data_IF_409912493975
#
_entry.id   IF_409912493975
#
_cell.length_a   1.000
_cell.length_b   1.000
_cell.length_c   1.000
_cell.angle_alpha   90.00
_cell.angle_beta   90.00
_cell.angle_gamma   90.00
#
_symmetry.space_group_name_H-M   'P 1'
#
loop_
_entity.id
_entity.type
_entity.pdbx_description
1 polymer ?
#
# COMPACT_ATOMS: atom_id res chain seq x y z
N UNK A 1 -9.04 -2.42 -24.71
CA UNK A 1 -9.12 -3.10 -23.97
C UNK A 1 -8.65 -4.43 -25.06
N UNK A 2 -8.38 -5.05 -24.39
CA UNK A 2 -8.07 -6.63 -24.98
C UNK A 2 -9.65 -7.37 -24.54
N UNK A 3 -10.14 -8.27 -25.50
CA UNK A 3 -11.41 -9.29 -25.46
C UNK A 3 -11.27 -10.66 -25.35
N UNK A 4 -11.79 -11.61 -24.26
CA UNK A 4 -12.05 -12.34 -24.67
C UNK A 4 -13.72 -13.11 -24.45
N UNK A 5 -13.77 -13.85 -25.54
CA UNK A 5 -14.98 -13.87 -25.92
C UNK A 5 -15.75 -12.22 -25.71
N UNK A 6 -16.59 -12.46 -24.88
CA UNK A 6 -17.70 -11.47 -24.68
C UNK A 6 -17.65 -11.00 -23.43
N UNK A 7 -15.96 -10.55 -23.26
CA UNK A 7 -15.88 -10.21 -21.79
C UNK A 7 -14.33 -9.24 -22.28
N UNK A 8 -14.43 -8.07 -21.69
CA UNK A 8 -12.80 -7.43 -21.50
C UNK A 8 -11.97 -8.47 -20.63
N UNK A 9 -10.84 -8.24 -21.11
CA UNK A 9 -9.77 -9.45 -20.61
C UNK A 9 -9.24 -8.69 -19.15
N UNK A 10 -9.07 -7.11 -19.30
CA UNK A 10 -8.86 -6.36 -18.24
C UNK A 10 -10.24 -5.59 -17.25
N UNK A 11 -10.13 -5.42 -16.44
CA UNK A 11 -11.46 -4.80 -15.38
C UNK A 11 -10.62 -3.45 -15.41
N UNK A 12 -9.96 -2.50 -15.98
CA UNK A 12 -9.60 -1.11 -16.35
C UNK A 12 -11.20 -0.31 -16.57
N UNK A 13 -12.22 -0.99 -17.58
CA UNK A 13 -13.33 -0.30 -17.55
C UNK A 13 -14.47 -0.17 -16.39
N UNK A 14 -14.37 -0.92 -15.33
CA UNK A 14 -14.86 -0.51 -13.87
C UNK A 14 -14.43 0.61 -13.39
N UNK A 15 -13.39 1.18 -13.50
CA UNK A 15 -12.92 2.73 -13.15
C UNK A 15 -13.31 3.53 -14.22
N UNK A 16 -13.34 3.31 -15.41
CA UNK A 16 -13.80 4.67 -16.14
C UNK A 16 -15.31 4.72 -15.98
N UNK A 17 -16.39 3.44 -15.65
CA UNK A 17 -17.37 3.31 -15.31
C UNK A 17 -18.11 4.19 -14.03
N UNK A 18 -17.39 3.27 -13.32
CA UNK A 18 -17.66 4.19 -11.84
C UNK A 18 -17.27 5.78 -11.86
N UNK A 19 -16.53 6.24 -12.93
CA UNK A 19 -15.87 7.94 -12.99
C UNK A 19 -17.42 8.38 -13.44
N UNK A 20 -17.47 7.90 -14.19
CA UNK A 20 -19.22 8.82 -14.95
C UNK A 20 -19.86 8.86 -13.85
N UNK A 21 -20.33 7.53 -13.58
CA UNK A 21 -21.78 7.85 -13.20
C UNK A 21 -21.49 7.96 -11.67
N UNK A 22 -20.65 8.73 -11.01
CA UNK A 22 -19.95 8.92 -9.54
C UNK A 22 -20.27 10.87 -10.02
N UNK A 23 -20.33 11.35 -11.21
CA UNK A 23 -20.82 13.04 -11.54
C UNK A 23 -22.22 12.64 -11.24
N UNK A 24 -23.01 11.61 -10.83
CA UNK A 24 -24.28 11.58 -10.74
C UNK A 24 -24.80 11.39 -9.40
N UNK A 25 -24.13 10.48 -9.13
CA UNK A 25 -24.42 9.81 -7.20
C UNK A 25 -23.12 9.86 -7.41
N UNK A 26 -22.74 10.66 -6.39
CA UNK A 26 -21.14 10.96 -5.54
C UNK A 26 -21.29 10.18 -4.29
N UNK A 27 -22.35 9.79 -3.68
CA UNK A 27 -22.03 9.33 -2.54
C UNK A 27 -22.26 7.73 -2.95
N UNK A 28 -22.82 7.51 -3.87
CA UNK A 28 -22.62 6.23 -4.29
C UNK A 28 -21.42 5.28 -4.47
N UNK A 29 -21.34 4.19 -3.56
CA UNK A 29 -19.81 3.33 -4.20
C UNK A 29 -20.30 2.18 -4.63
N UNK A 30 -20.26 2.25 -6.37
CA UNK A 30 -21.05 1.28 -7.41
C UNK A 30 -19.50 0.36 -7.96
N UNK A 31 -20.11 -1.03 -7.46
CA UNK A 31 -19.74 -2.37 -7.39
C UNK A 31 -20.19 -2.71 -8.96
N UNK A 32 -19.56 -3.61 -10.05
CA UNK A 32 -20.12 -4.69 -10.95
C UNK A 32 -20.07 -6.01 -11.27
N UNK A 33 -21.74 -6.40 -11.30
CA UNK A 33 -21.71 -7.75 -11.13
C UNK A 33 -21.48 -8.47 -12.12
N UNK A 34 -21.47 -7.86 -13.70
CA UNK A 34 -21.58 -8.60 -14.98
C UNK A 34 -21.33 -7.33 -15.87
N UNK A 35 -20.56 -7.95 -16.70
CA UNK A 35 -20.25 -7.30 -18.15
C UNK A 35 -20.40 -8.30 -19.18
N UNK A 36 -21.13 -7.45 -20.38
CA UNK A 36 -20.89 -7.89 -21.88
C UNK A 36 -20.28 -7.23 -22.85
N UNK A 37 -19.61 -7.57 -24.04
CA UNK A 37 -19.02 -6.92 -24.73
C UNK A 37 -19.21 -7.64 -25.93
N UNK A 38 -19.69 -7.06 -27.04
CA UNK A 38 -20.16 -7.44 -28.34
C UNK A 38 -19.06 -7.95 -28.88
N UNK A 39 -18.91 -9.53 -29.39
CA UNK A 39 -17.80 -9.97 -30.22
C UNK A 39 -17.78 -9.09 -31.31
N UNK A 40 -16.04 -9.29 -31.71
CA UNK A 40 -15.48 -8.74 -32.72
C UNK A 40 -16.32 -9.44 -34.13
N UNK A 41 -16.47 -8.55 -35.18
CA UNK A 41 -17.26 -9.35 -36.24
C UNK A 41 -18.72 -9.89 -36.06
N UNK A 42 -19.31 -10.05 -34.86
CA UNK A 42 -20.89 -9.83 -34.83
C UNK A 42 -21.41 -9.05 -35.55
N UNK A 43 -22.36 -9.52 -36.35
CA UNK A 43 -23.62 -9.10 -36.91
C UNK A 43 -25.14 -9.17 -36.19
N UNK A 44 -24.96 -9.53 -35.19
CA UNK A 44 -26.01 -9.50 -34.03
C UNK A 44 -26.38 -8.31 -33.39
N UNK A 45 -27.28 -7.58 -34.19
CA UNK A 45 -28.36 -6.43 -33.44
C UNK A 45 -28.12 -6.58 -31.71
N UNK A 46 -27.49 -5.78 -30.99
CA UNK A 46 -27.35 -5.41 -29.51
C UNK A 46 -26.64 -5.02 -28.92
N UNK A 47 -26.19 -4.20 -27.55
CA UNK A 47 -25.58 -3.21 -27.02
C UNK A 47 -23.47 -3.76 -27.34
N UNK A 48 -23.13 -2.70 -27.77
CA UNK A 48 -21.87 -3.13 -27.76
C UNK A 48 -20.85 -3.23 -26.65
N UNK A 49 -21.31 -2.66 -25.37
CA UNK A 49 -20.89 -2.72 -24.35
C UNK A 49 -22.13 -3.07 -23.02
N UNK A 50 -22.08 -4.10 -22.80
CA UNK A 50 -23.29 -4.08 -21.03
C UNK A 50 -23.13 -4.04 -20.33
N UNK A 51 -23.05 -3.16 -18.96
CA UNK A 51 -22.91 -3.36 -17.39
C UNK A 51 -23.61 -3.30 -16.26
N UNK A 52 -23.70 -4.38 -15.78
CA UNK A 52 -24.91 -3.93 -14.38
C UNK A 52 -24.15 -3.91 -13.04
N UNK A 53 -24.39 -2.40 -12.49
CA UNK A 53 -23.65 -2.27 -10.88
C UNK A 53 -24.85 -2.46 -10.07
N UNK A 54 -24.24 -2.23 -8.66
CA UNK A 54 -24.91 -1.42 -7.80
C UNK A 54 -24.03 -1.01 -6.61
N UNK A 55 -25.12 -0.43 -5.86
CA UNK A 55 -24.08 -0.01 -4.36
C UNK A 55 -23.77 -0.50 -3.57
N UNK A 56 -22.44 -0.62 -3.25
CA UNK A 56 -22.04 -1.35 -2.21
C UNK A 56 -22.92 -1.58 -0.54
N UNK A 57 -23.41 -0.25 -0.02
CA UNK A 57 -24.00 0.04 0.95
C UNK A 57 -25.25 -1.24 1.36
N UNK A 58 -25.02 -1.88 2.18
CA UNK A 58 -26.06 -2.38 2.88
C UNK A 58 -27.77 -2.28 2.51
N UNK A 59 -27.75 -1.12 2.74
CA UNK A 59 -29.11 -0.31 2.98
C UNK A 59 -29.66 0.35 2.01
N UNK A 60 -28.20 0.31 0.73
CA UNK A 60 -28.25 1.47 -0.61
C UNK A 60 -29.44 0.61 -1.78
N UNK A 61 -30.82 0.91 -2.41
CA UNK A 61 -31.31 -0.05 -2.95
C UNK A 61 -30.73 0.46 -4.35
N UNK A 62 -29.99 1.48 -4.47
CA UNK A 62 -29.47 2.17 -5.73
C UNK A 62 -28.70 0.88 -6.56
N UNK A 63 -28.91 0.47 -7.79
CA UNK A 63 -28.63 -0.37 -9.21
C UNK A 63 -28.22 0.65 -10.42
N UNK A 64 -27.45 -0.19 -11.52
CA UNK A 64 -26.84 0.73 -12.19
C UNK A 64 -27.14 -0.10 -13.47
N UNK A 65 -27.56 0.31 -14.56
CA UNK A 65 -27.20 -0.80 -15.60
C UNK A 65 -26.70 0.56 -17.11
N UNK A 66 -25.67 0.17 -17.41
CA UNK A 66 -25.17 0.82 -18.73
C UNK A 66 -25.09 0.44 -19.65
N UNK A 67 -25.34 0.70 -20.86
CA UNK A 67 -25.27 0.10 -22.45
C UNK A 67 -24.86 1.41 -23.14
N UNK A 68 -24.11 0.85 -23.72
CA UNK A 68 -23.22 1.45 -25.03
C UNK A 68 -23.61 0.45 -26.50
N UNK A 69 -24.45 1.60 -27.23
CA UNK A 69 -25.22 0.93 -28.83
C UNK A 69 -24.18 1.32 -30.06
N UNK A 70 -23.61 2.45 -30.04
CA UNK A 70 -23.35 2.61 -30.97
C UNK A 70 -21.84 3.04 -30.90
N UNK A 71 -21.01 2.88 -32.32
CA UNK A 71 -19.83 2.48 -32.79
C UNK A 71 -19.35 3.93 -32.78
N UNK A 72 -19.50 4.78 -33.21
CA UNK A 72 -19.33 6.25 -33.98
C UNK A 72 -19.04 6.69 -32.65
N UNK A 73 -20.59 7.01 -31.93
CA UNK A 73 -20.59 8.04 -30.92
C UNK A 73 -19.96 7.70 -29.37
N UNK A 74 -19.75 6.26 -28.84
CA UNK A 74 -19.44 5.73 -28.01
C UNK A 74 -20.14 6.09 -26.65
N UNK A 75 -21.55 6.44 -27.02
CA UNK A 75 -22.44 7.39 -25.71
C UNK A 75 -23.07 6.22 -24.73
N UNK A 76 -22.74 5.81 -23.81
CA UNK A 76 -23.25 5.28 -22.17
C UNK A 76 -24.70 5.82 -22.10
N UNK A 77 -25.74 4.69 -22.32
CA UNK A 77 -26.57 5.01 -21.96
C UNK A 77 -26.93 4.61 -20.12
N UNK A 78 -26.83 5.38 -19.42
CA UNK A 78 -27.17 4.40 -17.90
C UNK A 78 -28.40 4.83 -17.04
N UNK A 79 -28.93 4.02 -16.76
CA UNK A 79 -30.40 3.66 -16.45
C UNK A 79 -29.85 3.27 -14.91
N UNK A 80 -30.22 4.11 -13.95
CA UNK A 80 -30.42 3.81 -12.64
C UNK A 80 -32.17 3.14 -11.79
N UNK A 81 -31.77 2.71 -10.72
CA UNK A 81 -33.23 1.91 -10.54
C UNK A 81 -32.75 2.06 -8.72
N UNK A 82 -34.09 2.52 -8.29
CA UNK A 82 -33.93 2.33 -6.92
C UNK A 82 -34.28 4.12 -6.78
N UNK A 83 -35.05 4.40 -5.68
CA UNK A 83 -35.84 5.68 -5.07
C UNK A 83 -34.31 6.47 -4.27
N UNK A 84 -33.98 6.09 -3.87
CA UNK A 84 -32.84 7.60 -3.34
C UNK A 84 -31.56 6.67 -2.47
N UNK A 85 -30.66 7.26 -2.55
CA UNK A 85 -29.70 6.97 -1.69
C UNK A 85 -29.21 6.54 -0.73
N UNK A 86 -29.43 5.74 0.38
CA UNK A 86 -29.82 5.87 2.09
C UNK A 86 -28.21 5.01 2.15
N UNK A 87 -27.33 5.77 3.21
CA UNK A 87 -25.80 5.02 3.27
C UNK A 87 -26.13 5.26 4.75
N UNK A 88 -25.90 4.27 5.76
CA UNK A 88 -25.59 4.21 6.97
C UNK A 88 -24.08 5.13 6.96
N UNK A 89 -24.47 6.01 8.10
CA UNK A 89 -23.50 6.99 8.23
C UNK A 89 -22.32 5.80 8.92
N UNK A 90 -22.50 5.02 10.14
CA UNK A 90 -21.43 4.17 10.12
C UNK A 90 -20.79 3.26 9.36
N UNK A 91 -21.55 3.25 8.18
CA UNK A 91 -20.86 2.12 7.25
C UNK A 91 -19.41 3.43 6.22
N UNK A 92 -18.61 2.09 6.28
CA UNK A 92 -17.18 2.38 5.50
C UNK A 92 -17.42 1.57 4.02
N UNK A 93 -17.32 2.37 2.90
CA UNK A 93 -17.53 1.29 2.12
C UNK A 93 -16.12 1.76 0.81
N UNK A 94 -15.15 0.82 0.25
CA UNK A 94 -14.26 1.18 -0.49
C UNK A 94 -14.98 0.11 -1.93
N UNK A 95 -14.47 0.68 -2.82
CA UNK A 95 -14.41 -0.42 -4.12
C UNK A 95 -12.75 -0.96 -4.43
N UNK A 96 -12.62 -2.20 -4.68
CA UNK A 96 -11.23 -2.91 -4.94
C UNK A 96 -10.47 -2.12 -5.91
N UNK A 97 -9.39 -1.52 -5.14
CA UNK A 97 -8.42 -1.64 -6.23
C UNK A 97 -8.09 -2.28 -7.53
N UNK A 98 -8.01 -2.15 -8.84
CA UNK A 98 -8.08 -3.07 -9.73
C UNK A 98 -7.35 -2.68 -10.88
N UNK A 99 -6.53 -3.65 -11.43
CA UNK A 99 -5.96 -3.14 -13.02
C UNK A 99 -4.96 -2.13 -13.08
N UNK A 100 -4.73 -0.98 -13.89
CA UNK A 100 -3.80 0.34 -13.84
C UNK A 100 -3.91 0.91 -12.89
N UNK A 101 -4.81 1.24 -11.96
CA UNK A 101 -4.63 1.74 -10.95
C UNK A 101 -4.16 1.17 -9.64
N UNK A 102 -4.26 0.14 -9.51
CA UNK A 102 -3.31 -1.09 -8.82
C UNK A 102 -1.86 -1.54 -9.12
N UNK A 103 -1.14 -0.94 -10.40
CA UNK A 103 0.11 -0.70 -10.56
C UNK A 103 0.71 1.08 -10.08
N UNK A 104 -0.51 1.97 -10.92
CA UNK A 104 -0.29 3.27 -10.22
C UNK A 104 0.17 3.45 -8.95
N UNK A 105 -1.02 3.08 -8.19
CA UNK A 105 -0.81 2.97 -6.50
C UNK A 105 0.47 2.38 -6.10
N UNK A 106 0.80 0.84 -6.45
CA UNK A 106 1.87 0.33 -6.29
C UNK A 106 3.06 0.99 -6.51
N UNK A 107 3.37 1.58 -7.73
CA UNK A 107 4.84 2.21 -7.97
C UNK A 107 4.68 4.11 -6.82
N UNK A 108 3.30 4.23 -6.64
CA UNK A 108 3.31 5.99 -5.69
C UNK A 108 3.67 5.26 -4.35
N UNK A 109 3.57 3.57 -3.92
CA UNK A 109 4.24 3.09 -2.52
C UNK A 109 5.53 2.48 -2.40
N UNK A 110 5.99 3.44 -3.81
CA UNK A 110 7.83 2.86 -3.34
C UNK A 110 8.30 3.82 -2.58
N UNK A 111 7.82 5.10 -3.03
CA UNK A 111 8.58 6.13 -2.17
C UNK A 111 7.55 6.84 -1.30
N UNK A 112 6.11 6.69 -1.15
CA UNK A 112 6.08 7.06 -0.21
C UNK A 112 5.27 5.98 1.05
N UNK A 113 4.78 6.27 2.21
CA UNK A 113 4.29 5.18 3.13
C UNK A 113 3.15 5.23 2.88
N UNK A 114 2.43 4.38 2.84
CA UNK A 114 0.77 3.43 2.58
C UNK A 114 0.11 4.85 4.07
N UNK A 115 0.25 5.45 5.05
CA UNK A 115 -0.50 5.95 6.01
C UNK A 115 -0.47 7.81 5.07
N UNK A 116 0.34 7.91 4.42
CA UNK A 116 0.76 9.18 3.99
C UNK A 116 -0.05 9.56 3.00
N UNK A 117 -0.29 7.99 2.01
CA UNK A 117 -1.10 8.42 0.83
C UNK A 117 -2.69 8.34 1.30
N UNK A 118 -2.73 7.24 2.29
CA UNK A 118 -3.91 7.64 2.80
C UNK A 118 -4.87 8.73 3.21
N UNK A 119 -3.87 9.74 3.96
CA UNK A 119 -4.49 10.94 4.19
C UNK A 119 -4.16 11.82 3.00
N UNK A 120 -3.73 11.90 2.43
CA UNK A 120 -3.01 12.49 0.80
C UNK A 120 -4.60 12.42 0.43
N UNK A 121 -5.26 11.19 -0.05
CA UNK A 121 -6.43 10.66 -0.60
C UNK A 121 -7.56 11.00 0.02
N UNK A 122 -7.54 11.47 1.75
CA UNK A 122 -8.52 11.48 2.26
C UNK A 122 -8.87 12.85 2.67
N UNK A 123 -7.61 13.80 2.45
CA UNK A 123 -8.20 15.13 2.64
C UNK A 123 -8.49 15.61 1.19
N UNK A 124 -8.59 14.49 0.02
CA UNK A 124 -8.79 14.94 -1.45
C UNK A 124 -10.52 14.64 -1.61
N UNK A 125 -10.91 14.32 -0.15
CA UNK A 125 -12.51 13.67 -1.01
C UNK A 125 -13.30 14.70 -0.83
N UNK A 126 -14.56 15.28 -1.02
CA UNK A 126 -15.05 16.28 -0.69
C UNK A 126 -16.12 16.07 0.35
N UNK A 127 -16.07 16.99 1.64
CA UNK A 127 -16.47 16.67 3.05
C UNK A 127 -18.27 15.71 2.96
N UNK A 128 -18.80 15.96 1.92
CA UNK A 128 -19.98 15.46 1.63
C UNK A 128 -20.21 13.84 1.49
N UNK A 129 -19.13 13.87 0.44
CA UNK A 129 -19.00 12.30 0.13
C UNK A 129 -18.21 11.84 1.57
N UNK A 130 -16.87 12.24 2.25
CA UNK A 130 -16.63 11.92 3.20
C UNK A 130 -17.84 11.18 4.27
N UNK A 131 -18.48 12.04 4.54
CA UNK A 131 -19.62 12.10 5.79
C UNK A 131 -20.72 11.07 5.31
N UNK A 132 -20.84 10.77 3.77
CA UNK A 132 -21.81 9.73 3.17
C UNK A 132 -21.26 7.84 3.61
N UNK A 133 -20.29 7.89 3.89
CA UNK A 133 -19.25 6.58 4.28
C UNK A 133 -18.30 6.76 2.91
N UNK A 134 -18.66 7.23 1.95
CA UNK A 134 -18.12 6.72 0.96
C UNK A 134 -16.70 6.55 0.69
N UNK A 135 -15.55 5.56 0.59
CA UNK A 135 -14.10 6.24 0.56
C UNK A 135 -13.84 5.39 -0.79
N UNK A 136 -14.54 5.06 -2.04
CA UNK A 136 -14.17 4.30 -3.26
C UNK A 136 -13.10 4.97 -3.49
N UNK A 137 -12.63 6.61 -3.44
CA UNK A 137 -11.49 6.58 -3.72
C UNK A 137 -9.69 6.85 -3.16
N UNK A 138 -10.59 6.17 -1.85
CA UNK A 138 -9.43 6.22 -1.08
C UNK A 138 -9.38 4.78 -0.14
N UNK A 139 -8.46 3.82 -0.90
CA UNK A 139 -8.04 2.54 -0.27
C UNK A 139 -8.06 2.57 0.95
N UNK A 140 -8.37 1.43 1.67
CA UNK A 140 -7.61 1.53 2.78
C UNK A 140 -6.65 0.92 3.38
N UNK A 141 -6.41 1.29 4.12
CA UNK A 141 -4.59 1.23 4.64
C UNK A 141 -3.85 -0.31 4.65
N UNK A 142 -4.81 -1.20 4.87
CA UNK A 142 -4.57 -2.92 4.45
C UNK A 142 -3.95 -3.33 2.99
N UNK A 143 -4.92 -2.42 2.39
CA UNK A 143 -5.09 -2.50 0.48
C UNK A 143 -3.31 -2.30 0.32
N UNK A 144 -3.53 -1.09 0.88
CA UNK A 144 -2.16 -0.03 0.33
C UNK A 144 -0.85 -0.82 0.92
N UNK A 145 -0.93 -0.78 2.17
CA UNK A 145 0.09 -2.03 2.76
C UNK A 145 0.58 -3.30 1.88
N UNK A 146 -0.30 -4.38 1.44
CA UNK A 146 -0.61 -5.27 0.79
C UNK A 146 0.41 -5.11 -0.48
N UNK A 147 -0.03 -3.58 -1.51
CA UNK A 147 0.59 -3.36 -3.03
C UNK A 147 1.95 -2.81 -2.63
N UNK A 148 2.48 -2.55 -1.48
CA UNK A 148 3.64 -1.54 -1.14
C UNK A 148 4.44 -2.69 -0.57
N UNK A 149 4.19 -3.67 -0.50
CA UNK A 149 5.08 -4.96 0.17
C UNK A 149 5.25 -6.21 -1.07
N UNK A 150 3.73 -6.07 -1.95
CA UNK A 150 3.93 -6.82 -2.87
C UNK A 150 4.90 -5.86 -4.41
N UNK A 151 5.07 -4.84 -4.44
CA UNK A 151 6.12 -3.83 -5.00
C UNK A 151 6.97 -3.98 -5.05
N UNK A 152 7.98 -3.98 -3.51
CA UNK A 152 8.90 -4.26 -2.96
C UNK A 152 9.46 -6.07 -3.07
N UNK A 153 8.51 -6.48 -3.28
CA UNK A 153 8.58 -8.37 -3.17
C UNK A 153 9.38 -8.42 -4.75
N UNK A 154 8.72 -7.70 -5.57
CA UNK A 154 9.66 -7.43 -7.06
C UNK A 154 11.34 -7.44 -7.10
N UNK A 155 11.52 -6.23 -6.24
CA UNK A 155 13.07 -5.78 -6.21
C UNK A 155 13.67 -7.07 -5.07
N UNK A 156 13.11 -7.87 -4.35
CA UNK A 156 14.10 -9.10 -4.32
C UNK A 156 14.74 -9.63 -4.75
N UNK A 157 16.76 -9.64 -4.60
CA UNK A 157 17.50 -10.61 -4.92
C UNK A 157 17.01 -11.94 -5.47
N UNK A 158 16.89 -12.13 -4.27
CA UNK A 158 16.50 -13.72 -4.05
C UNK A 158 15.00 -14.27 -3.57
N UNK A 159 14.43 -15.06 -3.94
CA UNK A 159 13.48 -15.83 -3.00
C UNK A 159 13.40 -15.72 -1.65
N UNK A 160 14.62 -16.73 -1.27
CA UNK A 160 15.61 -16.49 0.13
C UNK A 160 15.39 -15.28 1.11
N UNK A 161 14.67 -14.59 1.99
CA UNK A 161 15.42 -13.60 2.39
C UNK A 161 16.51 -13.03 2.95
N UNK A 162 17.20 -14.42 3.44
CA UNK A 162 19.06 -13.96 4.53
C UNK A 162 19.58 -14.04 2.87
N UNK A 163 19.26 -15.15 1.78
CA UNK A 163 20.60 -14.65 0.39
C UNK A 163 20.18 -13.35 -0.28
N UNK A 164 18.97 -13.25 -0.57
CA UNK A 164 18.69 -11.54 -0.48
C UNK A 164 19.54 -10.59 -0.41
N UNK A 165 19.60 -10.84 1.74
CA UNK A 165 20.18 -9.47 2.08
C UNK A 165 21.66 -9.62 2.15
N UNK A 166 21.91 -10.59 1.81
CA UNK A 166 23.18 -11.05 1.75
C UNK A 166 23.70 -10.21 0.48
N UNK A 167 22.89 -10.83 -1.00
CA UNK A 167 23.54 -10.03 -1.89
C UNK A 167 23.28 -8.57 -2.18
N UNK A 168 22.18 -7.56 -1.16
CA UNK A 168 22.49 -6.53 -0.70
C UNK A 168 23.40 -6.07 -0.05
N UNK A 169 24.12 -6.75 1.11
CA UNK A 169 25.43 -6.19 1.64
C UNK A 169 26.87 -6.01 0.75
N UNK A 170 26.76 -7.35 -0.36
CA UNK A 170 27.64 -7.75 -1.22
C UNK A 170 27.37 -6.55 -2.18
N UNK A 171 26.32 -5.95 -2.72
CA UNK A 171 26.39 -4.76 -3.90
C UNK A 171 26.75 -3.49 -2.68
N UNK A 172 26.18 -3.04 -1.75
CA UNK A 172 26.23 -2.06 -0.60
C UNK A 172 27.57 -1.70 -0.31
N UNK A 173 28.79 -2.82 -0.10
CA UNK A 173 29.79 -2.86 0.45
C UNK A 173 30.55 -1.77 -0.82
N UNK A 174 30.55 -1.76 -2.12
CA UNK A 174 31.24 -1.27 -2.82
C UNK A 174 30.53 0.47 -2.97
N UNK A 175 29.59 1.40 -2.12
CA UNK A 175 29.42 2.34 -2.01
C UNK A 175 29.94 2.62 -0.72
N UNK A 176 29.96 4.32 -0.43
CA UNK A 176 30.65 4.87 0.93
C UNK A 176 29.48 5.11 1.82
N UNK A 177 28.00 4.93 1.28
CA UNK A 177 26.87 4.80 2.20
C UNK A 177 26.50 3.16 2.39
N UNK A 178 26.89 2.66 2.66
CA UNK A 178 26.86 1.20 3.10
C UNK A 178 26.14 0.97 4.68
N UNK A 179 25.00 0.93 4.83
CA UNK A 179 24.00 0.59 6.27
C UNK A 179 24.22 -1.07 6.61
N UNK A 180 24.31 -1.59 5.78
CA UNK A 180 24.46 -3.42 6.12
C UNK A 180 25.56 -3.81 6.57
N UNK A 181 25.86 -3.63 7.65
CA UNK A 181 26.96 -3.88 8.26
C UNK A 181 26.87 -5.15 9.02
N UNK A 182 26.31 -5.90 9.39
CA UNK A 182 26.21 -7.31 9.68
C UNK A 182 25.32 -8.41 9.36
N UNK A 183 24.76 -9.12 9.11
CA UNK A 183 23.60 -10.32 8.74
C UNK A 183 24.03 -11.49 9.68
N UNK A 184 23.25 -11.97 10.79
CA UNK A 184 23.64 -12.58 11.38
C UNK A 184 22.28 -13.89 11.32
N UNK A 185 22.55 -15.28 10.34
CA UNK A 185 21.88 -16.37 10.28
C UNK A 185 20.89 -16.89 11.49
N UNK A 186 21.53 -17.20 12.59
CA UNK A 186 21.00 -17.92 13.62
C UNK A 186 21.78 -17.48 15.37
N UNK A 187 21.06 -16.68 16.21
CA UNK A 187 19.82 -16.15 15.60
C UNK A 187 19.48 -15.08 14.80
N UNK A 188 18.28 -15.13 13.79
CA UNK A 188 18.63 -13.82 12.87
C UNK A 188 18.47 -12.50 13.54
N UNK A 189 19.67 -11.96 12.65
CA UNK A 189 19.85 -10.27 13.22
C UNK A 189 20.49 -9.72 12.19
N UNK A 190 20.10 -8.52 11.97
CA UNK A 190 20.35 -7.39 10.62
C UNK A 190 20.98 -6.33 11.56
N UNK A 191 22.68 -5.59 11.60
CA UNK A 191 22.78 -4.44 11.78
C UNK A 191 22.87 -3.88 10.94
N UNK A 192 22.71 -2.59 10.95
CA UNK A 192 22.24 -1.25 10.32
C UNK A 192 22.89 0.00 10.89
N UNK A 193 24.66 0.55 10.31
CA UNK A 193 24.66 1.60 10.18
C UNK A 193 25.42 2.11 9.37
N UNK A 194 26.03 3.64 8.92
CA UNK A 194 26.40 4.41 8.17
C UNK A 194 27.52 4.85 8.71
N UNK A 195 28.98 4.99 8.01
CA UNK A 195 30.29 5.80 8.48
C UNK A 195 29.34 7.31 9.05
N UNK A 196 28.52 7.99 8.32
CA UNK A 196 28.22 9.15 8.82
C UNK A 196 27.14 9.55 9.94
N UNK A 197 26.88 8.15 10.24
CA UNK A 197 25.58 8.29 11.49
C UNK A 197 27.10 7.79 12.54
N UNK A 198 27.92 7.14 12.37
CA UNK A 198 28.64 6.87 13.46
C UNK A 198 29.51 7.91 13.78
N UNK A 199 30.10 8.83 12.86
CA UNK A 199 30.61 10.14 12.87
C UNK A 199 29.63 10.93 14.23
N UNK A 200 28.62 10.99 13.49
CA UNK A 200 27.88 11.79 14.73
C UNK A 200 27.53 11.20 15.81
N UNK A 201 27.52 9.72 15.75
CA UNK A 201 27.30 9.23 17.35
C UNK A 201 28.97 9.70 18.45
N UNK A 202 30.25 9.63 17.31
CA UNK A 202 31.47 9.90 18.26
C UNK A 202 31.50 11.71 18.52
N UNK A 203 30.71 12.17 17.50
CA UNK A 203 30.76 13.69 18.06
C UNK A 203 29.49 14.05 19.00
N UNK A 204 28.57 13.36 19.58
CA UNK A 204 27.82 13.11 20.00
C UNK A 204 27.53 12.90 21.63
N UNK A 205 28.56 11.56 21.12
CA UNK A 205 28.69 10.89 22.76
C UNK A 205 29.20 11.54 23.64
N UNK A 206 30.31 12.19 23.58
CA UNK A 206 31.29 13.14 24.34
C UNK A 206 31.06 14.24 25.28
N UNK A 207 29.37 14.93 24.35
CA UNK A 207 29.04 15.94 25.39
C UNK A 207 27.27 15.39 25.79
N UNK A 208 26.77 14.54 25.14
CA UNK A 208 25.34 14.74 25.49
C UNK A 208 25.24 12.75 25.50
N UNK A 209 23.60 12.72 26.13
CA UNK A 209 23.67 10.70 26.58
C UNK A 209 23.19 10.00 25.21
N UNK A 210 23.77 9.23 25.43
CA UNK A 210 23.16 8.24 24.37
C UNK A 210 22.41 6.94 25.16
N UNK A 211 21.24 6.74 24.36
CA UNK A 211 20.71 5.95 24.95
C UNK A 211 20.45 4.52 24.01
N UNK A 212 19.85 3.41 24.45
CA UNK A 212 19.31 2.31 23.48
C UNK A 212 18.08 2.79 23.43
N UNK A 213 17.01 3.02 22.09
CA UNK A 213 15.61 2.67 22.37
C UNK A 213 14.99 1.06 21.57
N UNK A 214 14.68 0.62 22.43
CA UNK A 214 14.02 -0.85 22.86
C UNK A 214 12.39 -0.29 22.34
N UNK A 215 12.67 0.46 21.08
CA UNK A 215 11.13 0.61 20.20
C UNK A 215 10.37 -0.68 19.45
N UNK A 216 9.47 -1.28 20.48
CA UNK A 216 8.89 -2.30 21.10
C UNK A 216 8.03 -2.88 19.64
N UNK A 217 8.62 -1.86 18.46
CA UNK A 217 7.93 -2.49 16.84
C UNK A 217 8.37 -4.24 16.42
N UNK A 218 7.75 -4.98 17.00
CA UNK A 218 7.30 -6.38 16.82
C UNK A 218 6.84 -6.64 15.11
N UNK A 219 7.52 -6.78 14.32
CA UNK A 219 7.44 -7.60 12.74
C UNK A 219 6.74 -8.18 13.49
N UNK A 220 5.07 -8.66 12.89
CA UNK A 220 4.15 -9.28 13.23
C UNK A 220 4.58 -10.65 12.31
N UNK A 221 4.60 -11.56 13.31
CA UNK A 221 5.07 -12.84 13.07
C UNK A 221 4.41 -13.61 11.91
N UNK A 222 4.70 -14.30 10.87
CA UNK A 222 4.94 -14.87 9.29
C UNK A 222 4.48 -16.27 9.97
N UNK A 223 2.89 -16.71 9.00
CA UNK A 223 2.55 -18.20 9.88
C UNK A 223 3.27 -19.60 9.87
N UNK A 224 3.52 -19.67 11.18
CA UNK A 224 4.77 -20.91 11.49
C UNK A 224 6.07 -20.31 12.09
N UNK A 225 6.37 -18.91 11.94
CA UNK A 225 7.36 -18.52 13.12
C UNK A 225 7.14 -18.02 14.31
N UNK A 226 7.78 -18.95 15.16
CA UNK A 226 7.91 -18.68 16.78
C UNK A 226 8.02 -17.43 17.48
N UNK A 227 8.96 -16.78 17.42
CA UNK A 227 9.73 -15.41 17.55
C UNK A 227 9.46 -14.38 16.82
N UNK A 228 8.97 -13.00 17.12
CA UNK A 228 9.13 -12.13 16.37
C UNK A 228 10.40 -11.51 16.13
N UNK A 229 10.43 -10.30 15.30
CA UNK A 229 11.60 -9.41 14.91
C UNK A 229 11.32 -8.03 16.03
N UNK A 230 12.48 -8.08 17.26
CA UNK A 230 12.72 -6.26 17.97
C UNK A 230 13.40 -5.84 16.98
N UNK A 231 13.30 -4.50 17.37
CA UNK A 231 14.20 -3.62 17.05
C UNK A 231 14.59 -2.93 18.10
N UNK A 232 16.15 -2.44 17.81
CA UNK A 232 16.66 -1.69 18.70
C UNK A 232 17.63 -0.68 17.91
N UNK A 233 17.58 0.31 18.20
CA UNK A 233 18.08 2.00 17.84
C UNK A 233 19.13 2.20 19.02
N UNK A 234 20.34 2.59 18.65
CA UNK A 234 21.33 3.24 19.81
C UNK A 234 20.97 5.07 18.86
N UNK A 235 20.59 5.92 20.08
CA UNK A 235 19.83 7.11 19.61
C UNK A 235 20.70 8.12 20.53
N UNK A 236 21.17 9.52 19.59
CA UNK A 236 21.63 10.34 20.49
C UNK A 236 20.94 11.62 20.19
N UNK A 237 21.26 12.86 21.32
CA UNK A 237 20.18 13.81 20.52
C UNK A 237 20.26 14.36 19.67
N UNK A 238 19.30 14.98 19.23
CA UNK A 238 19.32 16.18 17.85
C UNK A 238 19.91 16.97 18.73
N UNK A 239 20.93 17.57 17.81
CA UNK A 239 22.08 19.14 18.33
C UNK A 239 20.63 20.33 18.04
N UNK A 240 19.61 20.06 17.42
CA UNK A 240 18.84 21.64 17.35
C UNK A 240 17.56 21.23 18.23
N UNK A 241 17.21 21.63 19.31
CA UNK A 241 16.39 21.83 20.67
C UNK A 241 15.14 22.08 19.95
N UNK A 242 14.27 20.87 20.13
CA UNK A 242 12.91 20.38 20.05
C UNK A 242 12.75 19.61 18.71
N UNK A 243 13.70 19.40 18.18
CA UNK A 243 13.60 18.23 17.45
C UNK A 243 13.74 16.80 17.63
N UNK A 244 13.41 15.66 16.59
CA UNK A 244 13.71 14.72 17.21
C UNK A 244 14.76 13.73 17.63
N UNK A 245 14.82 13.03 18.43
CA UNK A 245 16.33 12.08 18.30
C UNK A 245 16.69 11.25 17.09
N UNK A 246 18.28 11.05 17.30
CA UNK A 246 18.41 10.43 15.81
C UNK A 246 19.17 9.14 16.10
N UNK A 247 18.34 8.04 15.40
CA UNK A 247 18.62 7.67 15.62
C UNK A 247 20.57 6.87 14.48
N UNK A 248 21.46 6.33 15.27
CA UNK A 248 22.86 6.30 14.98
C UNK A 248 23.13 4.79 14.11
N UNK A 249 22.85 3.86 15.05
CA UNK A 249 22.94 2.07 14.52
C UNK A 249 21.13 1.51 14.78
N UNK A 250 20.83 0.93 14.31
CA UNK A 250 19.91 0.10 14.38
C UNK A 250 20.04 -1.43 13.78
N UNK A 251 19.77 -2.53 15.26
CA UNK A 251 19.76 -3.85 15.30
C UNK A 251 18.29 -4.40 15.12
N UNK A 252 17.66 -5.24 14.02
CA UNK A 252 16.83 -5.61 14.06
C UNK A 252 17.30 -7.19 14.36
N UNK A 253 16.37 -7.88 15.09
CA UNK A 253 16.68 -9.32 15.64
C UNK A 253 15.57 -10.33 16.21
N UNK A 254 15.26 -11.48 16.34
CA UNK A 254 14.49 -12.54 16.70
C UNK A 254 14.95 -13.18 18.05
N UNK A 255 16.23 -12.18 18.73
CA UNK A 255 16.87 -12.94 19.91
C UNK A 255 16.62 -11.53 20.74
N UNK A 256 16.02 -11.58 21.81
CA UNK A 256 15.71 -10.58 22.95
C UNK A 256 16.05 -11.39 24.44
N UNK A 257 18.19 -10.85 24.38
CA UNK A 257 19.10 -11.64 24.75
C UNK A 257 19.62 -10.41 25.77
N UNK A 258 20.25 -9.88 26.96
CA UNK A 258 21.26 -9.37 26.96
C UNK A 258 22.33 -9.24 26.40
N UNK A 259 23.00 -11.26 26.06
CA UNK A 259 23.97 -11.39 25.12
C UNK A 259 24.09 -11.03 24.00
N UNK A 260 22.89 -10.93 23.27
CA UNK A 260 22.36 -10.69 22.07
C UNK A 260 22.66 -8.81 21.61
N UNK A 261 21.79 -8.42 22.83
CA UNK A 261 21.99 -6.73 22.49
C UNK A 261 23.43 -6.21 23.03
N UNK A 262 24.29 -6.74 24.00
CA UNK A 262 25.67 -6.62 24.25
C UNK A 262 26.63 -6.69 23.14
N UNK A 263 25.82 -7.65 22.70
CA UNK A 263 26.79 -8.30 21.13
C UNK A 263 26.81 -6.95 20.32
N UNK A 264 25.58 -6.45 20.15
CA UNK A 264 25.25 -5.30 19.32
C UNK A 264 26.43 -4.44 19.73
N UNK A 265 26.00 -4.18 20.75
CA UNK A 265 26.57 -2.76 21.45
C UNK A 265 27.84 -2.90 21.55
N UNK A 266 28.77 -4.13 21.70
CA UNK A 266 30.31 -3.90 21.50
C UNK A 266 30.77 -3.97 20.31
N UNK A 267 30.08 -2.86 19.35
CA UNK A 267 30.83 -2.50 17.68
C UNK A 267 30.81 -1.23 18.20
N UNK A 268 30.47 -0.37 19.11
CA UNK A 268 30.95 1.28 18.87
C UNK A 268 31.67 1.36 20.32
#
# INVERSE_FOLDING_TARGET
MRQHKRRFKSLNWTSVMATGIRSVHPHCCFVFKSHSVRTVGSKRKGSLFSCVGYCRFDDCPVEVEVDIEDESSLKAVVTFRGEKAWHNCEELKHRPVRADERDALANALTSKLPRSVYLDKLNKLDDTVLASGNRDQVPSTGVMKTLSWQARKKLRKHSNEMISLRKMMEEELETEEAVIKKIIAHPKGVMLWSNKTIDLFHDRCREDIVYVDATGSIVKKAKGKTSPFYVYEMVVRNPFKGSSPVPVATYITNDHTIASISFFLGHF
#
